data_IF_162031482754
#
_entry.id   IF_162031482754
#
_cell.length_a   1.000
_cell.length_b   1.000
_cell.length_c   1.000
_cell.angle_alpha   90.00
_cell.angle_beta   90.00
_cell.angle_gamma   90.00
#
_symmetry.space_group_name_H-M   'P 1'
#
loop_
_entity.id
_entity.type
_entity.pdbx_description
1 polymer ?
#
# COMPACT_ATOMS: atom_id res chain seq x y z
N UNK A 1 5.11 20.91 -5.11
CA UNK A 1 5.07 19.59 -4.36
C UNK A 1 3.65 19.55 -3.69
N UNK A 2 2.73 18.90 -4.19
CA UNK A 2 1.91 18.38 -3.67
C UNK A 2 2.03 18.15 -1.91
N UNK A 3 0.88 18.52 -0.84
CA UNK A 3 1.12 17.88 0.54
C UNK A 3 0.71 16.99 0.63
N UNK A 4 0.32 15.91 -0.41
CA UNK A 4 0.36 14.04 -0.46
C UNK A 4 2.13 13.77 0.21
N UNK A 5 2.63 14.62 -1.10
CA UNK A 5 3.99 13.86 -1.15
C UNK A 5 5.14 14.07 0.45
N UNK A 6 4.33 15.24 0.43
CA UNK A 6 4.71 15.50 2.06
C UNK A 6 4.82 14.26 3.20
N UNK A 7 2.83 13.86 3.26
CA UNK A 7 2.92 12.99 3.99
C UNK A 7 3.73 11.91 4.19
N UNK A 8 3.24 11.46 2.96
CA UNK A 8 4.50 10.37 2.47
C UNK A 8 5.60 10.26 3.26
N UNK A 9 6.51 11.31 3.38
CA UNK A 9 7.35 11.24 3.52
C UNK A 9 8.13 12.05 4.82
N UNK A 10 6.66 11.85 5.81
CA UNK A 10 6.87 12.17 6.87
C UNK A 10 6.52 10.75 7.57
N UNK A 11 5.67 10.39 7.13
CA UNK A 11 5.28 8.56 7.50
C UNK A 11 6.54 7.40 6.98
N UNK A 12 7.57 8.09 6.09
CA UNK A 12 8.64 6.94 5.92
C UNK A 12 9.92 7.42 6.71
N UNK A 13 9.95 8.69 7.15
CA UNK A 13 10.86 9.55 8.18
C UNK A 13 10.54 9.14 9.41
N UNK A 14 9.43 8.49 9.78
CA UNK A 14 8.59 8.06 10.90
C UNK A 14 9.21 6.26 11.02
N UNK A 15 8.92 5.55 10.00
CA UNK A 15 9.33 4.33 9.93
C UNK A 15 11.00 3.86 10.35
N UNK A 16 11.35 5.03 10.03
CA UNK A 16 13.34 4.61 10.30
C UNK A 16 13.42 5.02 11.90
N UNK A 17 12.36 5.01 12.33
CA UNK A 17 12.98 5.68 14.40
C UNK A 17 12.65 4.91 15.24
N UNK A 18 11.86 3.33 14.86
CA UNK A 18 11.80 2.40 15.49
C UNK A 18 10.37 2.24 16.43
N UNK A 19 9.13 3.42 15.61
CA UNK A 19 8.06 3.14 15.76
C UNK A 19 7.50 1.53 14.59
N UNK A 20 6.88 0.47 15.24
CA UNK A 20 6.59 -0.87 14.44
C UNK A 20 5.52 0.20 13.68
N UNK A 21 5.39 -0.47 12.20
CA UNK A 21 5.16 -0.18 11.12
C UNK A 21 3.45 -1.00 11.45
N UNK A 22 2.51 -0.02 11.45
CA UNK A 22 1.41 0.09 11.60
C UNK A 22 0.32 -0.55 10.86
N UNK A 23 0.52 -1.93 10.40
CA UNK A 23 -0.14 -2.45 9.14
C UNK A 23 -1.62 -2.29 8.44
N UNK A 24 -2.33 -1.48 9.91
CA UNK A 24 -3.51 -1.00 9.32
C UNK A 24 -3.92 0.14 8.58
N UNK A 25 -2.54 0.74 8.55
CA UNK A 25 -2.55 2.51 7.79
C UNK A 25 -2.19 1.74 6.73
N UNK A 26 -1.11 1.13 6.79
CA UNK A 26 -0.87 0.65 5.22
C UNK A 26 -1.50 0.05 4.21
N UNK A 27 -3.04 -0.74 4.92
CA UNK A 27 -3.91 -1.75 4.30
C UNK A 27 -4.65 -0.13 4.02
N UNK A 28 -4.89 1.15 4.73
CA UNK A 28 -5.54 1.65 4.34
C UNK A 28 -5.27 2.47 3.21
N UNK A 29 -4.33 3.17 3.57
CA UNK A 29 -3.81 3.74 1.70
C UNK A 29 -3.56 2.44 0.65
N UNK A 30 -3.33 1.08 0.83
CA UNK A 30 -3.49 0.37 -0.25
C UNK A 30 -5.03 0.87 -0.88
N UNK A 31 -5.85 0.68 0.08
CA UNK A 31 -7.28 1.14 -0.43
C UNK A 31 -7.83 1.86 -1.26
N UNK A 32 -6.80 3.28 -0.81
CA UNK A 32 -7.34 4.13 -0.81
C UNK A 32 -7.06 4.43 -3.08
N UNK A 33 -5.42 3.99 -2.72
CA UNK A 33 -4.89 4.04 -4.14
C UNK A 33 -5.78 2.80 -5.19
N UNK A 34 -5.72 1.71 -4.41
CA UNK A 34 -6.61 1.09 -5.16
C UNK A 34 -8.02 1.72 -6.19
N UNK A 35 -8.26 2.80 -5.17
CA UNK A 35 -9.79 3.19 -5.36
C UNK A 35 -9.69 4.19 -6.68
N UNK A 36 -8.18 5.25 -6.26
CA UNK A 36 -7.61 6.20 -7.29
C UNK A 36 -7.13 5.73 -8.44
N UNK A 37 -6.95 4.55 -8.25
CA UNK A 37 -6.89 3.70 -9.70
C UNK A 37 -5.15 4.33 -9.82
N UNK A 38 -4.22 4.54 -8.49
CA UNK A 38 -2.62 4.69 -8.46
C UNK A 38 -1.89 3.52 -8.04
N UNK A 39 -2.11 2.68 -8.94
CA UNK A 39 -1.75 1.35 -8.13
C UNK A 39 -0.40 0.98 -8.59
N UNK A 40 1.16 1.42 -8.04
CA UNK A 40 2.38 0.80 -8.69
C UNK A 40 2.84 -0.48 -8.16
N UNK A 41 3.73 -0.98 -9.39
CA UNK A 41 3.99 -2.54 -8.91
C UNK A 41 4.74 -2.26 -7.88
N UNK A 42 5.40 -1.56 -7.04
CA UNK A 42 6.06 -1.65 -5.56
C UNK A 42 4.93 -1.60 -4.36
N UNK A 43 3.38 -1.03 -5.46
CA UNK A 43 2.75 -1.04 -4.06
C UNK A 43 2.21 -2.89 -3.74
N UNK A 44 2.45 -3.70 -4.87
CA UNK A 44 2.02 -5.28 -4.87
C UNK A 44 3.42 -5.96 -3.44
N UNK A 45 4.63 -5.22 -3.52
CA UNK A 45 5.66 -5.86 -2.24
C UNK A 45 4.87 -5.67 -1.21
N UNK A 46 4.21 -4.47 -0.94
CA UNK A 46 3.61 -3.71 0.06
C UNK A 46 2.69 -4.57 0.83
N UNK A 47 1.57 -4.56 0.10
CA UNK A 47 0.44 -5.51 0.21
C UNK A 47 0.45 -6.42 0.43
N UNK A 48 1.31 -7.47 -0.17
CA UNK A 48 1.95 -8.84 -0.05
C UNK A 48 2.46 -8.85 1.52
N UNK A 49 3.15 -8.16 1.93
CA UNK A 49 4.00 -7.58 3.64
C UNK A 49 2.92 -7.63 4.55
N UNK A 50 1.74 -6.80 4.00
CA UNK A 50 0.78 -6.57 4.96
C UNK A 50 -0.25 -7.69 5.53
N UNK A 51 -0.72 -8.59 3.82
CA UNK A 51 -1.46 -9.54 4.35
C UNK A 51 -1.02 -10.82 4.77
N UNK A 52 0.84 -10.98 4.61
CA UNK A 52 1.21 -11.73 5.88
C UNK A 52 1.64 -11.17 6.98
N UNK A 53 1.31 -10.02 7.69
CA UNK A 53 1.44 -9.85 8.50
C UNK A 53 0.00 -9.19 9.20
N UNK A 54 -0.72 -8.88 8.60
CA UNK A 54 -1.94 -9.46 9.12
C UNK A 54 -3.02 -10.71 9.34
N UNK A 55 -2.69 -10.72 8.51
CA UNK A 55 -3.50 -12.74 8.11
C UNK A 55 -4.57 -12.76 7.80
N UNK A 56 -5.02 -11.42 7.96
CA UNK A 56 -6.91 -11.43 7.76
C UNK A 56 -7.39 -12.17 6.25
N UNK A 57 -8.18 -12.63 5.77
CA UNK A 57 -8.77 -12.76 4.60
C UNK A 57 -9.19 -11.23 3.84
N UNK A 58 -9.54 -10.13 4.07
CA UNK A 58 -9.42 -8.93 3.45
C UNK A 58 -8.35 -8.34 3.65
N UNK A 59 -7.42 -8.63 4.03
CA UNK A 59 -5.95 -8.60 3.54
C UNK A 59 -5.95 -8.90 2.34
N UNK A 60 -5.43 -10.37 2.30
CA UNK A 60 -5.28 -10.86 0.98
C UNK A 60 -6.02 -11.08 0.10
N UNK A 61 -7.61 -10.45 0.37
CA UNK A 61 -8.03 -10.50 -0.88
C UNK A 61 -7.57 -8.98 -1.70
N UNK A 62 -7.30 -8.14 -0.58
CA UNK A 62 -6.67 -6.41 -1.17
C UNK A 62 -5.47 -6.62 -1.44
N UNK A 63 -4.36 -7.59 -1.10
CA UNK A 63 -3.51 -7.72 -2.34
C UNK A 63 -3.55 -8.41 -3.51
N UNK A 64 -5.00 -9.14 -4.04
CA UNK A 64 -5.13 -10.02 -5.27
C UNK A 64 -5.53 -8.62 -6.12
N UNK A 65 -6.59 -7.73 -5.05
CA UNK A 65 -6.94 -6.40 -6.19
C UNK A 65 -5.75 -5.37 -6.44
N UNK A 66 -4.45 -4.87 -5.44
CA UNK A 66 -3.19 -4.37 -5.76
C UNK A 66 -2.37 -4.83 -6.88
N UNK A 67 -2.52 -6.36 -7.06
CA UNK A 67 -1.77 -7.33 -7.86
C UNK A 67 -2.42 -6.82 -9.24
N UNK A 68 -3.52 -7.06 -9.63
CA UNK A 68 -4.78 -7.38 -10.75
C UNK A 68 -4.11 -5.84 -10.98
N UNK A 69 -4.75 -4.42 -10.44
CA UNK A 69 -4.79 -3.00 -10.65
C UNK A 69 -3.00 -3.04 -11.27
N UNK A 70 -1.99 -3.18 -10.82
CA UNK A 70 -0.62 -3.16 -11.72
C UNK A 70 -0.25 -3.46 -12.53
N UNK A 71 -0.81 -5.09 -12.97
CA UNK A 71 -0.95 -5.15 -14.18
C UNK A 71 -1.56 -4.84 -15.50
N UNK A 72 -2.85 -3.86 -15.21
CA UNK A 72 -3.73 -3.31 -16.01
C UNK A 72 -2.65 -1.90 -15.96
N UNK A 73 -2.18 -1.44 -15.55
CA UNK A 73 -1.67 0.13 -15.78
C UNK A 73 -0.18 -0.56 -16.68
N UNK A 74 0.03 -1.96 -17.25
CA UNK A 74 0.74 -2.15 -17.95
C UNK A 74 0.53 -2.63 -19.30
N UNK A 75 -0.44 -2.73 -19.40
CA UNK A 75 -1.00 -3.48 -20.70
C UNK A 75 -1.37 -2.06 -21.43
N UNK A 76 -1.44 -0.99 -21.26
CA UNK A 76 -1.85 0.15 -22.06
C UNK A 76 -0.72 0.69 -22.20
#
# INVERSE_FOLDING_TARGET
MSKYNEHVEALLAQQAKGKGVNFRIVESGLKQKLQEGTIEQQDVAIAMQVARALGSIESKVLYANVKRASQQEQTE
#
